data_IF_107124203921
#
_entry.id   IF_107124203921
#
_cell.length_a   1.000
_cell.length_b   1.000
_cell.length_c   1.000
_cell.angle_alpha   90.00
_cell.angle_beta   90.00
_cell.angle_gamma   90.00
#
_symmetry.space_group_name_H-M   'P 1'
#
loop_
_entity.id
_entity.type
_entity.pdbx_description
1 polymer ?
#
# COMPACT_ATOMS: atom_id res chain seq x y z
N UNK A 1 -17.33 -45.51 29.29
CA UNK A 1 -16.19 -44.63 28.66
C UNK A 1 -16.58 -43.65 28.17
N UNK A 2 -15.99 -42.25 27.83
CA UNK A 2 -15.32 -42.11 28.58
C UNK A 2 -15.66 -40.41 28.53
N UNK A 3 -14.81 -39.46 29.50
CA UNK A 3 -14.81 -37.83 29.81
C UNK A 3 -14.07 -37.26 28.70
N UNK A 4 -15.04 -36.31 28.35
CA UNK A 4 -13.93 -35.00 28.19
C UNK A 4 -14.56 -33.53 28.09
N UNK A 5 -14.34 -33.03 29.41
CA UNK A 5 -13.70 -32.06 29.78
C UNK A 5 -14.52 -30.51 28.88
N UNK A 6 -14.64 -29.77 30.36
CA UNK A 6 -14.72 -28.64 29.84
C UNK A 6 -14.88 -27.61 31.20
N UNK A 7 -13.62 -26.50 31.25
CA UNK A 7 -13.52 -25.36 31.91
C UNK A 7 -12.48 -25.52 32.58
N UNK A 8 -11.46 -24.50 32.33
CA UNK A 8 -10.57 -24.15 33.35
C UNK A 8 -11.18 -22.36 33.31
N UNK A 9 -11.60 -22.35 34.21
CA UNK A 9 -12.36 -21.32 35.01
C UNK A 9 -11.39 -20.15 35.67
N UNK A 10 -10.31 -19.77 35.83
CA UNK A 10 -9.42 -18.97 36.73
C UNK A 10 -10.12 -18.19 37.79
N UNK A 11 -10.17 -18.93 39.13
CA UNK A 11 -10.41 -18.37 40.81
C UNK A 11 -9.19 -18.20 41.49
N UNK A 12 -9.08 -17.16 41.82
CA UNK A 12 -7.89 -16.97 42.90
C UNK A 12 -8.25 -16.97 43.83
N UNK A 13 -7.65 -17.84 44.97
CA UNK A 13 -7.43 -18.04 46.26
C UNK A 13 -5.90 -17.25 46.92
N UNK A 14 -6.39 -15.57 47.30
CA UNK A 14 -5.44 -15.04 48.29
C UNK A 14 -5.15 -16.23 49.28
N UNK A 15 -4.10 -16.25 50.37
CA UNK A 15 -3.39 -16.19 51.62
C UNK A 15 -2.54 -16.45 51.62
N UNK A 16 -1.76 -15.37 52.26
CA UNK A 16 -0.65 -15.53 53.33
C UNK A 16 0.98 -15.17 52.36
N UNK A 17 1.34 -14.10 52.25
CA UNK A 17 2.25 -13.13 52.08
C UNK A 17 2.19 -12.10 52.63
N UNK A 18 1.57 -12.21 54.02
CA UNK A 18 1.35 -10.46 54.55
C UNK A 18 3.46 -10.63 54.97
N UNK A 19 3.97 -9.54 54.18
CA UNK A 19 5.16 -8.48 54.32
C UNK A 19 4.97 -7.50 54.01
N UNK A 20 3.86 -6.42 54.73
CA UNK A 20 4.39 -5.13 55.01
C UNK A 20 5.92 -5.29 53.66
N UNK A 21 5.16 -4.39 52.74
CA UNK A 21 6.15 -2.77 52.04
C UNK A 21 4.84 -2.34 51.16
N UNK A 22 4.58 -1.15 52.15
CA UNK A 22 3.96 -0.22 51.77
C UNK A 22 4.50 0.58 50.62
N UNK A 23 3.23 0.60 49.67
CA UNK A 23 3.37 1.85 48.87
C UNK A 23 4.44 2.73 48.82
N UNK A 24 5.54 3.68 48.21
CA UNK A 24 6.05 4.55 48.53
C UNK A 24 5.11 6.14 48.57
N UNK A 25 5.12 5.76 50.20
CA UNK A 25 4.91 6.84 50.94
C UNK A 25 6.32 7.98 50.71
N UNK A 26 5.94 9.09 50.41
CA UNK A 26 6.74 9.97 50.36
C UNK A 26 8.09 9.70 51.27
N UNK A 27 9.54 9.46 51.00
CA UNK A 27 10.46 9.35 52.32
C UNK A 27 10.99 10.71 52.98
N UNK A 28 10.20 10.77 54.18
CA UNK A 28 10.17 11.77 54.93
C UNK A 28 11.79 11.55 55.64
N UNK A 29 12.94 12.98 54.90
CA UNK A 29 13.84 13.57 54.77
C UNK A 29 13.74 14.43 55.97
N UNK A 30 14.54 14.07 57.48
CA UNK A 30 14.49 15.42 58.07
C UNK A 30 15.70 16.28 57.57
N UNK A 31 16.00 17.54 57.72
CA UNK A 31 16.77 18.30 57.89
C UNK A 31 17.50 18.93 59.44
N UNK A 32 18.53 17.85 59.68
CA UNK A 32 18.84 18.31 61.22
C UNK A 32 19.91 19.90 60.93
N UNK A 33 19.57 21.35 61.86
CA UNK A 33 20.43 22.66 61.78
C UNK A 33 21.92 22.46 60.70
N UNK A 34 21.74 21.98 59.79
CA UNK A 34 23.38 22.25 58.78
C UNK A 34 23.18 20.70 58.08
N UNK A 35 22.67 20.63 57.00
CA UNK A 35 22.29 20.51 55.49
C UNK A 35 23.26 18.45 55.84
N UNK A 36 23.14 17.61 56.77
CA UNK A 36 23.30 16.59 56.71
C UNK A 36 21.79 15.69 56.71
N UNK A 37 21.80 14.57 55.33
CA UNK A 37 20.30 13.99 55.31
C UNK A 37 20.90 12.66 56.30
N UNK A 38 20.00 12.10 57.31
CA UNK A 38 19.79 10.85 58.09
C UNK A 38 18.90 10.25 57.71
N UNK A 39 18.90 8.71 57.42
CA UNK A 39 18.23 7.83 57.21
C UNK A 39 17.00 7.72 58.32
N UNK A 40 15.95 7.69 58.38
CA UNK A 40 14.75 7.42 59.60
C UNK A 40 14.87 6.88 59.57
N UNK A 41 14.75 5.49 59.84
CA UNK A 41 14.64 4.43 60.07
C UNK A 41 16.06 3.81 60.79
N UNK A 42 17.30 3.69 60.13
CA UNK A 42 18.40 3.41 60.84
C UNK A 42 19.49 4.30 61.72
N UNK A 43 18.72 5.45 61.62
CA UNK A 43 19.93 6.59 62.23
C UNK A 43 20.74 7.16 61.32
N UNK A 44 21.70 6.18 60.39
CA UNK A 44 22.56 6.89 60.49
C UNK A 44 23.02 7.89 59.33
N UNK A 45 24.26 8.50 59.40
CA UNK A 45 24.55 9.14 58.12
C UNK A 45 24.76 8.90 56.61
N UNK A 46 24.14 9.42 55.86
CA UNK A 46 24.21 8.90 54.27
C UNK A 46 25.16 9.62 54.32
N UNK A 47 27.01 8.98 53.82
CA UNK A 47 28.11 9.70 53.16
C UNK A 47 27.39 10.28 52.25
N UNK A 48 28.61 11.40 51.76
CA UNK A 48 28.71 12.16 50.55
C UNK A 48 28.74 11.19 49.19
N UNK A 49 29.15 10.00 49.47
CA UNK A 49 29.77 9.02 48.64
C UNK A 49 28.15 7.80 47.75
N UNK A 50 27.69 8.19 48.93
CA UNK A 50 26.20 6.88 49.00
C UNK A 50 24.81 8.10 48.19
N UNK A 51 24.84 9.50 48.65
CA UNK A 51 24.27 10.42 48.21
C UNK A 51 24.80 10.61 46.70
N UNK A 52 25.50 10.41 46.64
CA UNK A 52 26.43 10.99 45.19
C UNK A 52 25.55 9.85 44.02
N UNK A 53 26.30 8.24 44.44
CA UNK A 53 25.60 7.41 43.59
C UNK A 53 23.68 6.90 43.88
N UNK A 54 22.95 7.66 44.95
CA UNK A 54 21.76 7.70 45.07
C UNK A 54 21.26 8.69 43.46
N UNK A 55 21.81 9.84 43.94
CA UNK A 55 21.29 11.07 42.67
C UNK A 55 21.74 10.53 41.68
N UNK A 56 23.12 9.52 41.35
CA UNK A 56 23.42 8.91 39.71
C UNK A 56 22.28 8.19 38.92
N UNK A 57 22.28 7.42 40.45
CA UNK A 57 21.01 5.83 39.62
C UNK A 57 19.48 7.11 39.53
N UNK A 58 19.12 7.75 40.46
CA UNK A 58 17.66 8.33 40.03
C UNK A 58 18.10 9.32 38.77
N UNK A 59 18.84 10.24 38.73
CA UNK A 59 19.09 10.77 37.24
C UNK A 59 19.18 10.16 36.27
N UNK A 60 19.97 8.42 36.30
CA UNK A 60 19.83 7.73 34.97
C UNK A 60 18.36 7.12 35.13
N UNK A 61 17.74 6.47 35.88
CA UNK A 61 16.50 6.15 35.57
C UNK A 61 15.82 7.58 34.98
N UNK A 62 15.32 8.81 35.71
CA UNK A 62 14.64 10.24 35.19
C UNK A 62 15.30 10.42 33.37
N UNK A 63 16.89 9.96 33.10
CA UNK A 63 16.71 10.07 32.01
C UNK A 63 16.51 8.90 31.14
N UNK A 64 16.06 7.59 31.60
CA UNK A 64 15.89 6.29 30.97
C UNK A 64 14.18 6.50 30.62
N UNK A 65 13.16 6.86 31.64
CA UNK A 65 11.70 7.00 31.57
C UNK A 65 11.71 7.68 30.10
N UNK A 66 11.81 8.99 30.05
CA UNK A 66 11.68 9.71 28.87
C UNK A 66 12.27 8.90 27.24
N UNK A 67 12.95 8.37 26.95
CA UNK A 67 13.85 7.89 26.48
C UNK A 67 12.81 6.27 25.94
N UNK A 68 12.42 5.53 27.12
CA UNK A 68 11.75 4.46 27.01
C UNK A 68 9.91 5.02 26.17
N UNK A 69 9.72 6.00 27.22
CA UNK A 69 8.13 6.40 26.13
C UNK A 69 8.41 6.75 25.04
N UNK A 70 9.94 7.58 24.78
CA UNK A 70 9.79 8.04 23.30
C UNK A 70 10.03 6.83 22.04
N UNK A 71 10.13 5.90 22.43
CA UNK A 71 10.46 4.65 21.97
C UNK A 71 8.94 3.83 22.20
N UNK A 72 8.37 3.79 22.92
CA UNK A 72 7.08 3.43 23.06
C UNK A 72 5.84 4.01 21.90
N UNK A 73 5.87 5.17 21.69
CA UNK A 73 5.62 6.09 20.95
C UNK A 73 6.20 6.43 19.47
N UNK A 74 7.94 6.11 19.29
CA UNK A 74 7.93 5.85 18.34
C UNK A 74 7.16 3.86 17.46
N UNK A 75 6.96 3.22 18.61
CA UNK A 75 6.37 1.90 18.35
C UNK A 75 5.13 1.69 17.64
N UNK A 76 4.18 2.86 18.34
CA UNK A 76 2.95 2.89 18.10
C UNK A 76 2.94 4.38 17.33
N UNK A 77 3.82 5.38 16.26
CA UNK A 77 4.03 5.72 15.58
C UNK A 77 4.44 4.82 14.24
N UNK A 78 4.26 3.86 14.44
CA UNK A 78 4.72 2.79 13.16
C UNK A 78 3.72 2.54 12.66
N UNK A 79 2.73 3.24 12.14
CA UNK A 79 1.58 3.07 11.42
C UNK A 79 1.88 2.63 9.99
N UNK A 80 1.28 1.19 10.23
CA UNK A 80 1.45 0.02 8.67
C UNK A 80 1.18 1.20 7.99
N UNK A 81 1.99 1.47 6.99
CA UNK A 81 2.10 2.25 5.40
C UNK A 81 1.58 1.16 5.03
N UNK A 82 0.47 1.51 4.75
CA UNK A 82 -0.60 0.44 3.92
C UNK A 82 -0.57 0.69 2.63
N UNK A 83 -0.21 0.34 1.62
CA UNK A 83 0.28 0.40 -0.01
C UNK A 83 -0.80 -0.25 -0.92
N UNK A 84 -1.88 -0.66 0.19
CA UNK A 84 -3.11 -0.74 -0.74
C UNK A 84 -4.59 0.08 -0.54
N UNK A 85 -5.96 0.32 -1.05
CA UNK A 85 -6.87 0.83 -0.90
C UNK A 85 -7.01 0.86 0.46
N UNK A 86 -7.59 1.60 1.52
CA UNK A 86 -7.68 1.55 3.04
C UNK A 86 -9.05 0.27 2.49
N UNK A 87 -8.94 -0.72 4.01
CA UNK A 87 -10.16 -1.69 4.15
C UNK A 87 -11.04 -0.59 4.97
N UNK A 88 -13.14 -1.08 4.59
CA UNK A 88 -14.06 -0.05 4.89
C UNK A 88 -14.23 -1.13 6.05
N UNK A 89 -14.77 -0.56 7.26
CA UNK A 89 -15.78 -0.99 8.50
C UNK A 89 -17.18 -1.12 8.13
N UNK A 90 -17.75 -0.98 7.02
CA UNK A 90 -18.66 -0.99 6.56
C UNK A 90 -19.22 -2.17 5.17
N UNK A 91 -20.36 -2.81 5.38
CA UNK A 91 -20.65 -3.39 4.22
C UNK A 91 -20.09 -2.91 2.31
N UNK A 92 -20.57 -1.35 2.76
CA UNK A 92 -20.58 -0.17 1.67
C UNK A 92 -20.26 1.27 1.77
N UNK A 93 -19.94 2.00 1.11
CA UNK A 93 -19.49 3.26 1.11
C UNK A 93 -20.69 3.89 0.19
N UNK A 94 -21.92 4.70 0.47
CA UNK A 94 -22.90 5.32 -0.01
C UNK A 94 -22.48 7.22 0.00
N UNK A 95 -22.35 7.47 -1.44
CA UNK A 95 -22.34 8.60 -1.48
C UNK A 95 -23.13 9.91 -1.02
N UNK A 96 -22.68 10.93 -0.64
CA UNK A 96 -23.52 11.90 -0.05
C UNK A 96 -24.63 12.57 -0.57
N UNK A 97 -25.85 12.84 -0.87
CA UNK A 97 -27.17 13.06 -1.42
C UNK A 97 -27.81 11.80 -1.66
N UNK A 98 -27.17 10.55 -1.73
CA UNK A 98 -27.97 9.44 -2.06
C UNK A 98 -29.68 8.68 -1.65
N UNK A 99 -30.63 9.58 -1.74
CA UNK A 99 -31.95 9.14 -1.40
C UNK A 99 -32.08 7.45 -1.32
N UNK A 100 -31.65 6.35 -1.89
CA UNK A 100 -31.93 5.52 -1.42
C UNK A 100 -31.23 4.53 -2.66
N UNK A 101 -30.44 3.39 -1.65
CA UNK A 101 -29.50 2.28 -2.33
C UNK A 101 -30.17 1.33 -2.74
N UNK A 102 -30.45 1.14 -4.15
CA UNK A 102 -30.87 -0.27 -4.37
C UNK A 102 -30.05 -1.11 -5.44
N UNK A 103 -30.43 -2.07 -6.25
CA UNK A 103 -29.60 -2.94 -7.12
C UNK A 103 -29.05 -2.03 -8.47
N UNK A 104 -29.77 -0.67 -8.44
CA UNK A 104 -28.96 0.31 -9.38
C UNK A 104 -27.48 0.29 -9.11
N UNK A 105 -27.57 1.09 -8.07
CA UNK A 105 -26.05 1.82 -6.93
C UNK A 105 -25.30 0.62 -7.47
N UNK A 106 -25.02 -0.88 -7.15
CA UNK A 106 -24.19 -1.60 -6.97
C UNK A 106 -24.07 -2.67 -8.39
N UNK A 107 -24.64 -2.13 -9.74
CA UNK A 107 -25.02 -2.35 -10.78
C UNK A 107 -24.26 -1.34 -11.99
N UNK A 108 -22.88 -1.30 -12.58
CA UNK A 108 -22.65 -0.93 -13.64
C UNK A 108 -22.66 -1.40 -14.98
N UNK A 109 -22.98 -0.27 -15.86
CA UNK A 109 -24.09 -1.01 -17.14
C UNK A 109 -23.48 -0.26 -18.42
N UNK A 110 -21.89 0.16 -18.17
CA UNK A 110 -21.17 0.76 -19.02
C UNK A 110 -20.13 -0.23 -19.95
N UNK A 111 -20.56 -1.25 -19.89
CA UNK A 111 -19.63 -2.29 -20.60
C UNK A 111 -20.87 -2.71 -21.19
N UNK A 112 -22.06 -2.61 -21.59
CA UNK A 112 -23.13 -3.22 -22.43
C UNK A 112 -22.33 -2.94 -23.40
N UNK A 113 -22.74 -3.86 -24.70
CA UNK A 113 -22.60 -3.55 -25.92
C UNK A 113 -21.24 -3.57 -26.89
N UNK A 114 -19.76 -3.51 -25.98
CA UNK A 114 -18.63 -3.46 -26.19
C UNK A 114 -18.25 -4.28 -27.31
N UNK A 115 -18.82 -5.25 -27.42
CA UNK A 115 -18.20 -6.73 -28.44
C UNK A 115 -19.41 -6.51 -29.20
N UNK A 116 -20.14 -5.49 -29.41
CA UNK A 116 -21.39 -5.64 -30.78
C UNK A 116 -20.39 -4.90 -32.14
N UNK A 117 -19.30 -3.90 -31.36
CA UNK A 117 -19.22 -3.37 -32.67
C UNK A 117 -17.93 -3.45 -33.67
N UNK A 118 -17.76 -4.93 -34.03
CA UNK A 118 -16.87 -5.53 -34.53
C UNK A 118 -15.20 -5.46 -33.89
N UNK A 119 -14.59 -5.39 -35.05
CA UNK A 119 -13.13 -5.71 -34.60
C UNK A 119 -12.78 -4.12 -34.51
N UNK A 120 -11.78 -3.57 -33.39
CA UNK A 120 -11.50 -2.18 -32.65
C UNK A 120 -10.40 -1.57 -34.36
N UNK A 121 -10.78 -0.42 -34.81
CA UNK A 121 -9.77 0.14 -35.81
C UNK A 121 -8.69 1.11 -35.14
N UNK A 122 -8.68 0.80 -33.40
CA UNK A 122 -7.39 1.45 -32.58
C UNK A 122 -7.48 0.68 -31.54
N UNK A 123 -6.62 0.69 -30.39
CA UNK A 123 -6.26 0.22 -29.02
C UNK A 123 -7.47 0.81 -28.24
N UNK A 124 -8.24 0.46 -27.61
CA UNK A 124 -8.96 0.75 -26.67
C UNK A 124 -9.09 0.05 -25.30
N UNK A 125 -9.29 1.42 -24.43
CA UNK A 125 -9.68 0.40 -23.22
C UNK A 125 -11.19 0.62 -22.28
N UNK A 126 -11.94 0.75 -21.87
CA UNK A 126 -12.78 1.12 -21.51
C UNK A 126 -12.67 0.86 -20.14
N UNK A 127 -12.89 1.30 -18.71
CA UNK A 127 -12.42 1.06 -17.50
C UNK A 127 -14.14 1.07 -16.71
N UNK A 128 -13.91 0.43 -15.78
CA UNK A 128 -15.12 0.47 -14.76
C UNK A 128 -13.90 0.83 -13.53
N UNK A 129 -13.24 1.72 -13.25
CA UNK A 129 -12.91 2.11 -11.82
C UNK A 129 -13.69 3.08 -10.87
N UNK A 130 -13.42 3.47 -10.26
CA UNK A 130 -14.34 4.63 -8.49
C UNK A 130 -14.74 5.23 -9.26
N UNK A 131 -14.15 6.38 -10.57
CA UNK A 131 -14.68 7.10 -11.35
C UNK A 131 -15.95 6.92 -11.77
N UNK A 132 -15.66 5.84 -12.87
CA UNK A 132 -16.92 5.35 -13.37
C UNK A 132 -18.18 4.42 -12.43
N UNK A 133 -17.64 3.83 -11.72
CA UNK A 133 -18.74 2.79 -10.90
C UNK A 133 -18.42 3.15 -9.30
N UNK A 134 -18.96 4.45 -8.89
CA UNK A 134 -19.02 4.80 -7.33
C UNK A 134 -18.94 3.59 -6.26
N UNK A 135 -19.48 2.68 -7.13
CA UNK A 135 -20.03 1.61 -5.43
C UNK A 135 -18.80 1.12 -5.50
N UNK A 136 -17.32 1.02 -6.25
CA UNK A 136 -16.15 0.33 -6.28
C UNK A 136 -15.61 0.82 -4.81
N UNK A 137 -16.25 2.05 -4.06
CA UNK A 137 -15.41 2.82 -2.96
C UNK A 137 -15.69 1.70 -1.74
N UNK A 138 -14.51 1.79 -1.78
CA UNK A 138 -13.68 0.84 -0.14
C UNK A 138 -13.84 -1.18 -0.48
N UNK A 139 -13.59 -1.33 -1.95
CA UNK A 139 -13.67 -2.35 -1.60
C UNK A 139 -12.60 -3.18 -2.70
N UNK A 140 -11.43 -2.30 -2.56
CA UNK A 140 -10.55 -2.86 -3.55
C UNK A 140 -10.08 -3.09 -4.59
N UNK A 141 -10.64 -3.24 -5.42
CA UNK A 141 -11.49 -3.78 -6.70
C UNK A 141 -11.87 -2.52 -8.19
N UNK A 142 -11.31 -2.97 -9.09
CA UNK A 142 -11.82 -2.40 -10.38
C UNK A 142 -11.56 -3.06 -11.97
N UNK A 143 -11.82 -2.71 -12.91
CA UNK A 143 -11.93 -3.80 -13.91
C UNK A 143 -12.01 -2.98 -15.68
N UNK A 144 -11.18 -3.14 -16.35
CA UNK A 144 -11.17 -2.57 -17.68
C UNK A 144 -11.36 -3.87 -18.63
N UNK A 145 -12.17 -3.31 -19.55
CA UNK A 145 -12.32 -4.28 -21.15
C UNK A 145 -10.83 -3.39 -21.98
N UNK A 146 -10.19 -4.24 -22.44
CA UNK A 146 -9.22 -3.67 -23.57
C UNK A 146 -9.62 -4.69 -25.18
N UNK A 147 -9.20 -3.85 -25.94
CA UNK A 147 -10.01 -3.97 -27.30
C UNK A 147 -8.82 -3.75 -28.23
N UNK A 148 -7.86 -4.53 -28.81
CA UNK A 148 -6.65 -4.22 -29.83
C UNK A 148 -6.94 -4.52 -31.12
N UNK A 149 -6.94 -3.52 -32.15
CA UNK A 149 -6.82 -3.91 -33.44
C UNK A 149 -5.84 -5.37 -33.88
N UNK A 150 -5.43 -5.77 -35.27
CA UNK A 150 -4.39 -6.14 -35.62
C UNK A 150 -3.32 -5.34 -35.88
N UNK A 151 -2.37 -5.82 -35.09
CA UNK A 151 -0.92 -5.13 -34.99
C UNK A 151 -1.13 -4.08 -33.40
N UNK A 152 -2.20 -3.83 -32.77
CA UNK A 152 -2.57 -3.02 -31.87
C UNK A 152 -1.73 -3.44 -30.58
N UNK A 153 -1.38 -2.10 -30.12
CA UNK A 153 -0.65 -1.79 -28.77
C UNK A 153 -0.93 -1.02 -27.61
N UNK A 154 -0.95 -1.85 -26.29
CA UNK A 154 -0.86 -1.19 -25.37
C UNK A 154 0.55 -0.90 -24.42
N UNK A 155 0.85 0.11 -25.14
CA UNK A 155 2.64 0.71 -24.89
C UNK A 155 3.03 0.40 -23.31
N UNK A 156 4.06 -0.05 -23.07
CA UNK A 156 4.71 0.24 -22.06
C UNK A 156 4.01 0.80 -21.05
N UNK A 157 3.69 0.86 -20.04
CA UNK A 157 3.47 1.20 -18.68
C UNK A 157 3.24 0.83 -17.51
N UNK A 158 2.65 1.32 -16.53
CA UNK A 158 2.34 0.56 -14.62
C UNK A 158 1.28 1.41 -14.07
N UNK A 159 0.84 0.31 -13.28
CA UNK A 159 0.01 0.77 -11.96
C UNK A 159 0.47 0.81 -10.91
N UNK A 160 0.53 2.37 -10.42
CA UNK A 160 1.57 2.51 -9.24
C UNK A 160 0.49 2.15 -8.08
N UNK A 161 -0.82 1.84 -8.36
CA UNK A 161 -1.92 1.81 -6.63
C UNK A 161 -1.82 0.07 -6.97
N UNK A 162 -2.27 -0.74 -8.08
CA UNK A 162 -2.59 -1.94 -8.08
C UNK A 162 -1.42 -2.96 -8.96
N UNK A 163 -1.74 -4.34 -8.69
CA UNK A 163 -1.35 -5.64 -9.34
C UNK A 163 -2.51 -5.46 -10.79
N UNK A 164 -2.45 -6.46 -11.98
CA UNK A 164 -3.42 -6.03 -13.26
C UNK A 164 -3.28 -7.90 -13.15
N UNK A 165 -4.32 -8.48 -13.16
CA UNK A 165 -4.60 -9.79 -13.41
C UNK A 165 -5.50 -9.57 -15.07
N UNK A 166 -5.00 -10.00 -16.05
CA UNK A 166 -5.32 -10.01 -17.33
C UNK A 166 -6.05 -11.38 -17.88
N UNK A 167 -7.22 -11.53 -18.52
CA UNK A 167 -7.63 -12.41 -19.32
C UNK A 167 -8.04 -12.42 -20.49
N UNK A 168 -7.62 -13.16 -21.20
CA UNK A 168 -8.06 -13.35 -22.60
C UNK A 168 -9.20 -13.96 -23.36
N UNK A 169 -10.45 -12.98 -23.50
CA UNK A 169 -11.24 -13.88 -23.99
C UNK A 169 -11.80 -14.25 -25.63
N UNK A 170 -10.48 -13.29 -26.35
CA UNK A 170 -10.99 -13.52 -27.62
C UNK A 170 -9.38 -13.04 -28.44
N UNK A 171 -9.00 -13.67 -29.70
CA UNK A 171 -7.67 -13.61 -30.16
C UNK A 171 -6.64 -14.01 -29.48
N UNK A 172 -5.24 -13.48 -29.48
CA UNK A 172 -4.13 -13.62 -29.04
C UNK A 172 -3.59 -12.44 -28.45
N UNK A 173 -2.44 -12.32 -27.54
CA UNK A 173 -2.29 -11.03 -26.98
C UNK A 173 -0.38 -12.17 -26.75
N UNK A 174 0.46 -10.77 -27.29
CA UNK A 174 1.52 -10.96 -26.54
C UNK A 174 1.86 -10.07 -25.44
N UNK A 175 2.16 -10.85 -24.34
CA UNK A 175 2.46 -9.99 -23.31
C UNK A 175 3.77 -9.86 -22.79
N UNK A 176 4.60 -8.63 -21.72
CA UNK A 176 5.75 -8.88 -21.35
C UNK A 176 5.72 -7.88 -20.07
N UNK A 177 6.78 -8.07 -19.00
CA UNK A 177 6.77 -7.30 -18.16
C UNK A 177 8.51 -7.43 -17.79
N UNK A 178 8.82 -6.13 -16.93
CA UNK A 178 10.39 -6.33 -16.55
C UNK A 178 10.63 -5.78 -15.31
N UNK A 179 11.21 -6.69 -14.15
CA UNK A 179 11.28 -6.71 -12.90
C UNK A 179 12.24 -5.68 -12.63
N UNK A 180 12.46 -5.80 -11.14
CA UNK A 180 13.58 -4.44 -10.41
C UNK A 180 14.83 -5.02 -10.98
N UNK A 181 15.45 -6.13 -11.32
CA UNK A 181 16.59 -6.58 -11.94
C UNK A 181 16.95 -6.42 -13.40
N UNK A 182 15.56 -5.74 -14.24
CA UNK A 182 15.64 -5.37 -15.20
C UNK A 182 15.51 -6.98 -16.60
N UNK A 183 15.28 -7.80 -15.57
CA UNK A 183 14.57 -9.10 -16.29
C UNK A 183 13.39 -8.56 -16.85
N UNK A 184 13.72 -9.68 -18.18
CA UNK A 184 11.98 -9.10 -19.03
C UNK A 184 12.00 -10.45 -19.38
N UNK A 185 10.44 -10.69 -18.83
CA UNK A 185 9.80 -11.83 -18.73
C UNK A 185 8.28 -12.00 -20.02
N UNK A 186 8.23 -12.48 -20.90
CA UNK A 186 7.00 -12.19 -21.85
C UNK A 186 6.22 -14.02 -22.24
N UNK A 187 5.40 -13.74 -22.64
CA UNK A 187 4.67 -14.63 -23.15
C UNK A 187 3.22 -14.06 -24.59
N UNK A 188 2.89 -15.10 -25.25
CA UNK A 188 1.86 -15.41 -25.93
C UNK A 188 0.68 -16.48 -25.51
N UNK A 189 -0.38 -15.12 -25.30
CA UNK A 189 -1.67 -16.14 -24.38
C UNK A 189 -2.78 -15.81 -25.49
N UNK A 190 -3.54 -17.17 -25.20
CA UNK A 190 -4.18 -17.74 -26.09
C UNK A 190 -6.31 -17.01 -25.73
N UNK A 191 -6.86 -17.40 -25.78
CA UNK A 191 -8.08 -17.04 -24.98
C UNK A 191 -8.03 -17.93 -23.95
N UNK A 192 -8.67 -17.59 -23.04
CA UNK A 192 -8.72 -18.62 -21.45
C UNK A 192 -7.28 -18.75 -20.66
N UNK A 193 -6.45 -18.15 -21.18
CA UNK A 193 -5.54 -17.49 -20.14
C UNK A 193 -5.22 -16.50 -19.29
N UNK A 194 -4.71 -16.60 -18.61
CA UNK A 194 -4.52 -15.55 -17.52
C UNK A 194 -2.66 -15.15 -17.51
N UNK A 195 -2.74 -13.61 -17.24
CA UNK A 195 -1.26 -13.47 -16.79
C UNK A 195 -1.56 -12.00 -15.70
N UNK A 196 -0.31 -12.03 -14.59
CA UNK A 196 -0.10 -11.28 -13.52
C UNK A 196 0.73 -10.29 -14.20
N UNK A 197 0.29 -9.42 -13.78
CA UNK A 197 1.23 -8.16 -13.96
C UNK A 197 1.51 -7.65 -12.13
N UNK A 198 2.47 -7.65 -11.63
CA UNK A 198 2.75 -7.45 -10.31
C UNK A 198 2.71 -5.70 -10.10
N UNK A 199 2.03 -5.55 -9.09
CA UNK A 199 1.88 -3.70 -8.65
C UNK A 199 3.15 -3.06 -9.31
N UNK A 200 3.41 -1.88 -9.78
CA UNK A 200 4.21 -1.11 -10.25
C UNK A 200 5.37 -1.39 -11.24
N UNK A 201 5.16 -2.53 -11.75
CA UNK A 201 6.17 -2.86 -12.86
C UNK A 201 5.98 -2.42 -14.17
N UNK A 202 6.95 -2.34 -14.67
CA UNK A 202 6.01 -1.84 -16.60
C UNK A 202 6.20 -3.11 -17.37
N UNK A 203 4.85 -2.87 -17.89
CA UNK A 203 4.68 -3.94 -18.57
C UNK A 203 3.93 -3.23 -19.86
N UNK A 204 3.73 -3.93 -21.05
CA UNK A 204 2.97 -3.78 -22.40
C UNK A 204 2.03 -5.13 -22.80
N UNK A 205 0.96 -4.49 -23.67
CA UNK A 205 0.05 -5.91 -24.38
C UNK A 205 0.36 -5.52 -25.61
N UNK A 206 0.63 -6.03 -26.76
CA UNK A 206 0.79 -6.33 -28.01
C UNK A 206 -0.09 -7.95 -29.23
N UNK A 207 -1.16 -7.49 -29.52
CA UNK A 207 -1.69 -7.86 -30.82
C UNK A 207 -0.76 -8.55 -31.61
N UNK A 208 -0.09 -9.47 -31.67
CA UNK A 208 0.94 -9.84 -33.11
C UNK A 208 -0.08 -10.35 -34.29
N UNK A 209 -1.50 -10.15 -34.27
CA UNK A 209 -2.01 -10.72 -35.49
C UNK A 209 -2.17 -9.60 -36.49
N UNK A 210 -2.01 -10.10 -37.91
CA UNK A 210 -1.92 -9.37 -38.70
C UNK A 210 -3.31 -8.87 -39.22
N UNK A 211 -3.83 -9.52 -38.90
CA UNK A 211 -5.86 -9.56 -39.55
C UNK A 211 -6.31 -9.71 -38.13
N UNK A 212 -6.28 -10.28 -37.02
CA UNK A 212 -7.58 -10.18 -36.16
C UNK A 212 -7.37 -9.32 -35.38
N UNK A 213 -8.32 -9.38 -34.47
CA UNK A 213 -8.49 -8.16 -33.28
C UNK A 213 -8.32 -9.38 -32.03
N UNK A 214 -8.03 -8.48 -30.57
CA UNK A 214 -8.05 -9.37 -29.88
C UNK A 214 -8.34 -8.31 -28.72
N UNK A 215 -9.11 -9.26 -27.84
CA UNK A 215 -9.93 -8.95 -26.47
C UNK A 215 -9.64 -9.34 -25.66
N UNK A 216 -9.48 -8.41 -24.38
CA UNK A 216 -8.92 -8.82 -23.14
C UNK A 216 -9.94 -8.17 -21.80
N UNK A 217 -9.57 -9.07 -20.36
CA UNK A 217 -10.26 -8.42 -19.61
C UNK A 217 -9.04 -7.98 -18.19
N UNK A 218 -8.68 -7.21 -17.57
CA UNK A 218 -8.32 -6.58 -17.06
C UNK A 218 -8.48 -6.38 -15.39
N UNK A 219 -9.01 -6.78 -14.48
CA UNK A 219 -9.10 -7.01 -12.73
C UNK A 219 -7.89 -6.53 -12.17
N UNK A 220 -8.01 -5.34 -11.24
CA UNK A 220 -7.07 -4.87 -10.37
C UNK A 220 -7.61 -5.09 -9.21
N UNK A 221 -6.51 -5.02 -8.06
CA UNK A 221 -6.64 -5.06 -6.34
C UNK A 221 -6.58 -3.97 -6.11
N UNK A 222 -7.26 -2.72 -7.04
CA UNK A 222 -7.37 -1.01 -6.37
C UNK A 222 -8.82 -0.73 -7.28
N UNK A 223 -9.56 -0.20 -6.58
CA UNK A 223 -10.91 0.83 -6.95
C UNK A 223 -10.49 1.63 -7.85
N UNK A 224 -8.81 1.97 -7.62
CA UNK A 224 -8.38 3.26 -9.01
C UNK A 224 -6.92 2.86 -8.65
N UNK A 225 -6.77 2.22 -9.98
CA UNK A 225 -5.21 1.62 -9.86
C UNK A 225 -4.33 2.93 -10.53
N UNK A 226 -4.83 3.43 -10.94
CA UNK A 226 -3.84 4.69 -11.64
C UNK A 226 -3.12 3.93 -13.23
N UNK A 227 -3.00 4.50 -14.15
CA UNK A 227 -1.72 4.22 -15.25
C UNK A 227 -0.75 5.27 -15.17
N UNK A 228 0.17 5.03 -15.57
CA UNK A 228 1.38 5.73 -15.89
C UNK A 228 2.06 5.19 -17.35
N UNK A 229 1.96 5.76 -18.71
CA UNK A 229 2.11 5.36 -19.60
C UNK A 229 4.11 6.04 -19.63
N UNK A 230 4.55 4.94 -20.23
CA UNK A 230 6.02 5.40 -19.69
C UNK A 230 6.95 6.26 -21.19
N UNK A 231 6.11 6.19 -22.56
CA UNK A 231 6.58 6.91 -23.38
C UNK A 231 5.75 8.23 -23.55
N UNK A 232 4.58 8.13 -22.61
CA UNK A 232 4.04 9.59 -22.52
C UNK A 232 4.47 10.47 -21.55
N UNK A 233 4.53 9.69 -20.40
CA UNK A 233 5.27 10.12 -19.10
C UNK A 233 6.43 10.83 -18.83
N UNK A 234 7.21 9.94 -20.22
CA UNK A 234 9.00 10.29 -19.93
C UNK A 234 8.95 11.41 -21.59
N UNK A 235 8.44 11.34 -22.29
CA UNK A 235 8.66 12.02 -23.67
C UNK A 235 7.54 13.59 -23.94
N UNK A 236 6.31 13.12 -23.11
CA UNK A 236 5.34 14.79 -23.64
C UNK A 236 5.15 14.94 -22.40
N UNK A 237 6.76 15.55 -21.29
CA UNK A 237 6.19 15.88 -20.56
C UNK A 237 7.13 17.19 -20.45
N UNK A 238 7.32 18.19 -19.34
CA UNK A 238 7.84 19.17 -19.35
C UNK A 238 9.89 18.93 -18.91
N UNK A 239 9.79 17.55 -19.11
CA UNK A 239 11.42 17.17 -18.81
C UNK A 239 12.09 17.85 -19.73
N UNK A 240 12.76 18.12 -19.99
CA UNK A 240 13.94 18.70 -20.60
C UNK A 240 14.84 17.76 -21.65
N UNK A 241 14.90 18.23 -23.09
CA UNK A 241 15.59 17.44 -24.20
C UNK A 241 16.97 17.44 -24.00
N UNK A 242 17.92 18.24 -22.92
CA UNK A 242 18.66 17.66 -23.13
C UNK A 242 19.14 16.53 -21.35
N UNK A 243 18.02 16.79 -20.72
CA UNK A 243 18.05 15.95 -19.41
C UNK A 243 17.61 14.58 -20.19
N UNK A 244 16.68 13.99 -21.32
CA UNK A 244 16.08 13.04 -21.75
C UNK A 244 17.99 12.75 -22.90
N UNK A 245 18.50 13.57 -23.36
CA UNK A 245 19.42 13.07 -24.32
C UNK A 245 20.60 12.77 -23.59
N UNK A 246 20.98 13.17 -22.35
CA UNK A 246 21.71 12.91 -21.08
C UNK A 246 20.94 11.01 -21.01
N UNK A 247 19.91 11.02 -20.25
CA UNK A 247 19.38 9.64 -19.72
C UNK A 247 19.74 8.42 -20.58
N UNK A 248 19.67 8.63 -22.08
CA UNK A 248 19.09 7.67 -22.99
C UNK A 248 20.60 7.76 -23.47
N UNK A 249 21.28 8.72 -23.57
CA UNK A 249 22.49 8.51 -24.37
C UNK A 249 22.64 8.70 -25.49
N UNK A 250 22.11 9.89 -25.87
CA UNK A 250 21.90 10.34 -27.34
C UNK A 250 21.78 11.66 -27.27
N UNK A 251 20.96 12.01 -28.56
CA UNK A 251 21.31 14.24 -28.57
C UNK A 251 19.87 14.39 -28.81
N UNK A 252 19.62 15.89 -28.52
CA UNK A 252 18.27 16.81 -28.42
C UNK A 252 17.69 16.28 -29.48
N UNK A 253 18.52 16.23 -30.84
CA UNK A 253 17.59 16.01 -32.27
C UNK A 253 16.79 14.71 -31.60
N UNK A 254 17.27 13.21 -31.93
CA UNK A 254 16.87 12.31 -31.13
C UNK A 254 15.58 12.04 -30.81
N UNK A 255 15.74 13.04 -29.37
CA UNK A 255 14.72 13.19 -28.61
C UNK A 255 13.65 13.73 -29.21
N UNK A 256 13.78 15.39 -29.83
CA UNK A 256 13.00 15.96 -30.12
C UNK A 256 12.09 15.21 -31.26
N UNK A 257 12.84 14.50 -32.24
CA UNK A 257 12.55 13.21 -32.90
C UNK A 257 10.78 12.41 -32.41
N UNK A 258 11.39 11.57 -31.20
CA UNK A 258 10.46 10.50 -30.62
C UNK A 258 9.47 11.61 -29.74
N UNK A 259 9.81 12.69 -29.38
CA UNK A 259 8.63 13.57 -28.84
C UNK A 259 7.20 14.20 -30.03
N UNK A 260 7.60 14.21 -31.52
CA UNK A 260 7.06 14.58 -32.40
C UNK A 260 6.26 13.48 -32.75
N UNK A 261 6.80 12.18 -32.94
CA UNK A 261 6.03 10.72 -32.91
C UNK A 261 5.05 10.37 -32.06
N UNK A 262 5.06 11.46 -30.68
CA UNK A 262 4.39 11.12 -29.87
C UNK A 262 2.85 11.56 -29.50
N UNK A 263 2.68 13.09 -30.48
CA UNK A 263 1.92 14.08 -30.05
C UNK A 263 0.53 13.26 -30.72
N UNK A 264 -0.02 13.16 -30.42
CA UNK A 264 -1.74 12.87 -31.26
C UNK A 264 -1.92 13.38 -32.60
N UNK A 265 -2.28 12.59 -33.60
CA UNK A 265 -2.65 13.02 -34.96
C UNK A 265 -3.91 13.03 -34.90
#
# INVERSE_FOLDING_TARGET
MGHMECDANFVETNQEAKNRHSVMASSELVFDNGDVLVNSRTGRIINSDSRNQLLQISMALNCLRPTFLFLIMALTISHVVRASDPDITSDFIVPANSNAVDGAFFTHTGLRGIFDGGAPTTFKVTKASLAEFPALNGQSVSFAVLQYPAGGVNPPHTHPRSAELLFVIEGSLEVGLVDTTNKYFNQTLQVGDMFIFPKGLVHYQYNASPSDAAFAVSAFGSANAGTVSVPLSVFTTGIDDGILALAFKTDVATIQKIKTGLVPK
#
